data_IF_078369607297
#
_entry.id   IF_078369607297
#
_cell.length_a   1.000
_cell.length_b   1.000
_cell.length_c   1.000
_cell.angle_alpha   90.00
_cell.angle_beta   90.00
_cell.angle_gamma   90.00
#
_symmetry.space_group_name_H-M   'P 1'
#
loop_
_entity.id
_entity.type
_entity.pdbx_description
1 polymer ?
#
# COMPACT_ATOMS: atom_id res chain seq x y z
N UNK A 1 9.58 -53.51 -38.30
CA UNK A 1 10.50 -52.45 -37.63
C UNK A 1 9.08 -51.11 -37.58
N UNK A 2 8.44 -51.16 -36.60
CA UNK A 2 7.46 -50.52 -36.13
C UNK A 2 7.72 -49.24 -35.75
N UNK A 3 7.61 -47.78 -36.26
CA UNK A 3 8.19 -46.80 -35.57
C UNK A 3 6.47 -46.49 -34.60
N UNK A 4 6.60 -46.78 -33.62
CA UNK A 4 6.06 -45.68 -32.41
C UNK A 4 6.22 -44.02 -32.17
N UNK A 5 5.38 -43.68 -33.20
CA UNK A 5 4.77 -42.43 -32.90
C UNK A 5 4.51 -41.69 -31.58
N UNK A 6 5.62 -41.68 -30.19
CA UNK A 6 6.09 -40.85 -29.20
C UNK A 6 5.21 -39.42 -29.63
N UNK A 7 3.59 -39.03 -29.27
CA UNK A 7 3.22 -38.18 -29.29
C UNK A 7 3.82 -37.50 -28.07
N UNK A 8 4.43 -36.04 -27.94
CA UNK A 8 4.92 -35.50 -26.71
C UNK A 8 3.18 -34.71 -26.75
N UNK A 9 2.39 -34.98 -25.56
CA UNK A 9 1.26 -34.35 -24.77
C UNK A 9 1.97 -33.53 -23.96
N UNK A 10 2.50 -32.15 -25.02
CA UNK A 10 2.56 -30.98 -23.82
C UNK A 10 1.20 -31.39 -22.83
N UNK A 11 1.36 -31.75 -21.64
CA UNK A 11 0.54 -31.30 -20.69
C UNK A 11 1.21 -29.73 -20.24
N UNK A 12 0.17 -28.99 -20.88
CA UNK A 12 -0.20 -27.57 -20.04
C UNK A 12 -0.76 -27.61 -18.77
N UNK A 13 0.11 -27.64 -18.25
CA UNK A 13 -0.19 -27.47 -16.72
C UNK A 13 -0.79 -26.49 -16.53
N UNK A 14 -1.68 -26.29 -16.77
CA UNK A 14 -3.24 -25.20 -15.70
C UNK A 14 -2.83 -25.86 -14.36
N UNK A 15 -1.36 -25.82 -13.77
CA UNK A 15 -1.42 -26.19 -12.80
C UNK A 15 -1.19 -24.75 -11.73
N UNK A 16 -2.82 -24.42 -11.01
CA UNK A 16 -3.18 -23.94 -9.68
C UNK A 16 -2.39 -23.24 -9.56
N UNK A 17 -2.92 -21.68 -8.92
CA UNK A 17 -1.82 -20.61 -8.37
C UNK A 17 -3.41 -19.94 -7.88
N UNK A 18 -4.82 -20.12 -7.64
CA UNK A 18 -5.56 -19.53 -8.06
C UNK A 18 -5.71 -18.35 -6.63
N UNK A 19 -5.48 -18.52 -5.33
CA UNK A 19 -4.89 -18.04 -4.59
C UNK A 19 -4.07 -16.91 -4.04
N UNK A 20 -2.80 -17.49 -4.79
CA UNK A 20 -1.35 -16.58 -4.54
C UNK A 20 -1.48 -15.39 -5.30
N UNK A 21 -2.02 -15.29 -6.69
CA UNK A 21 -2.01 -14.67 -7.40
C UNK A 21 -3.34 -13.31 -7.14
N UNK A 22 -4.08 -13.67 -6.51
CA UNK A 22 -5.27 -12.65 -5.97
C UNK A 22 -4.92 -11.97 -4.77
N UNK A 23 -3.79 -12.57 -3.81
CA UNK A 23 -3.57 -11.57 -2.90
C UNK A 23 -3.09 -10.40 -3.06
N UNK A 24 -1.70 -10.00 -4.16
CA UNK A 24 -1.60 -8.70 -4.60
C UNK A 24 -2.10 -7.64 -4.66
N UNK A 25 -3.79 -8.40 -5.53
CA UNK A 25 -4.69 -7.43 -6.00
C UNK A 25 -5.33 -6.79 -4.86
N UNK A 26 -5.67 -7.79 -3.86
CA UNK A 26 -6.49 -7.11 -3.01
C UNK A 26 -5.27 -6.30 -1.97
N UNK A 27 -4.33 -6.64 -1.91
CA UNK A 27 -3.46 -5.51 -0.85
C UNK A 27 -3.44 -4.51 -1.45
N UNK A 28 -3.41 -3.96 -2.85
CA UNK A 28 -3.75 -2.95 -3.96
C UNK A 28 -5.14 -2.08 -3.36
N UNK A 29 -5.76 -2.88 -3.24
CA UNK A 29 -7.11 -2.27 -3.59
C UNK A 29 -7.19 -1.41 -1.90
N UNK A 30 -7.11 -2.52 -0.88
CA UNK A 30 -6.58 -1.84 0.54
C UNK A 30 -5.60 -0.58 0.57
N UNK A 31 -4.41 -0.74 -0.65
CA UNK A 31 -3.69 0.56 0.00
C UNK A 31 -4.35 1.79 -1.15
N UNK A 32 -4.76 1.80 -1.93
CA UNK A 32 -5.71 2.63 -3.01
C UNK A 32 -6.57 3.09 -1.83
N UNK A 33 -7.50 2.16 -1.09
CA UNK A 33 -8.81 2.71 -0.11
C UNK A 33 -7.91 3.53 0.91
N UNK A 34 -6.74 2.93 1.39
CA UNK A 34 -6.22 3.89 2.60
C UNK A 34 -5.98 5.24 1.77
N UNK A 35 -4.44 5.54 0.73
CA UNK A 35 -5.03 7.08 -0.09
C UNK A 35 -5.99 7.51 0.05
N UNK A 36 -6.98 6.88 -0.41
CA UNK A 36 -8.43 7.83 -0.77
C UNK A 36 -9.21 8.30 0.45
N UNK A 37 -8.37 7.55 1.49
CA UNK A 37 -8.59 8.06 3.31
C UNK A 37 -8.24 9.24 3.64
N UNK A 38 -6.93 9.14 3.23
CA UNK A 38 -6.15 10.00 3.53
C UNK A 38 -6.13 11.18 2.64
N UNK A 39 -6.26 11.27 1.54
CA UNK A 39 -7.12 12.34 0.95
C UNK A 39 -7.97 13.10 1.11
N UNK A 40 -9.11 12.00 1.08
CA UNK A 40 -10.39 12.72 1.87
C UNK A 40 -10.34 13.67 3.46
N UNK A 41 -9.63 13.25 4.22
CA UNK A 41 -8.92 13.43 5.62
C UNK A 41 -8.23 14.91 5.10
N UNK A 42 -7.10 15.06 4.59
CA UNK A 42 -6.67 16.46 4.02
C UNK A 42 -7.55 17.17 3.60
N UNK A 43 -8.29 16.91 2.41
CA UNK A 43 -9.29 17.74 1.36
C UNK A 43 -10.44 18.13 2.45
N UNK A 44 -11.22 17.38 3.98
CA UNK A 44 -12.21 17.44 4.14
C UNK A 44 -12.10 18.93 5.36
N UNK A 45 -12.77 19.80 5.09
CA UNK A 45 -12.57 21.14 5.65
C UNK A 45 -13.42 20.50 7.08
N UNK A 46 -12.83 19.76 7.77
CA UNK A 46 -13.20 19.18 9.47
C UNK A 46 -12.12 19.20 10.06
N UNK A 47 -10.89 20.11 10.17
CA UNK A 47 -9.60 20.30 11.12
C UNK A 47 -9.97 21.57 11.40
N UNK A 48 -11.55 21.82 12.78
CA UNK A 48 -12.23 22.82 13.11
C UNK A 48 -12.32 23.93 12.09
N UNK A 49 -13.84 23.72 11.13
CA UNK A 49 -14.65 24.37 10.65
C UNK A 49 -13.76 24.92 9.66
N UNK A 50 -12.41 25.26 9.22
CA UNK A 50 -11.71 25.36 8.23
C UNK A 50 -10.65 24.68 7.41
N UNK A 51 -10.32 25.06 6.73
CA UNK A 51 -9.21 23.81 5.54
C UNK A 51 -8.25 24.49 5.86
N UNK A 52 -7.60 23.39 6.86
CA UNK A 52 -6.26 23.21 6.68
C UNK A 52 -5.11 23.66 5.80
N UNK A 53 -5.82 24.29 4.38
CA UNK A 53 -5.34 25.32 3.87
C UNK A 53 -5.12 26.48 4.02
N UNK A 54 -6.11 26.98 4.87
CA UNK A 54 -6.71 28.16 4.52
C UNK A 54 -6.21 29.13 5.98
N UNK A 55 -5.79 28.59 6.98
CA UNK A 55 -5.34 29.22 8.53
C UNK A 55 -4.85 28.21 9.10
N UNK A 56 -3.12 28.21 9.13
CA UNK A 56 -2.69 26.49 10.11
C UNK A 56 -1.40 28.16 10.74
N UNK A 57 -1.87 27.66 11.78
CA UNK A 57 -0.36 27.86 13.53
C UNK A 57 0.70 26.53 12.82
N UNK A 58 1.59 26.43 13.05
CA UNK A 58 2.74 25.74 13.22
C UNK A 58 2.54 24.27 13.44
N UNK A 59 1.64 23.77 14.11
CA UNK A 59 1.42 22.69 14.40
C UNK A 59 0.61 22.21 13.30
N UNK A 60 -0.18 22.67 12.56
CA UNK A 60 -1.16 22.57 11.48
C UNK A 60 0.09 22.52 10.46
N UNK A 61 0.59 23.14 9.80
CA UNK A 61 1.79 22.99 9.36
C UNK A 61 2.40 21.68 8.55
N UNK A 62 2.71 21.58 10.29
CA UNK A 62 3.60 20.33 10.35
C UNK A 62 2.95 18.94 9.95
N UNK A 63 1.43 18.85 10.71
CA UNK A 63 0.79 17.67 10.25
C UNK A 63 0.74 17.47 9.37
N UNK A 64 0.17 18.58 8.01
CA UNK A 64 -0.54 18.78 6.64
C UNK A 64 1.06 18.11 6.02
N UNK A 65 2.40 18.62 6.24
CA UNK A 65 3.28 18.03 5.74
C UNK A 65 3.49 16.74 6.00
N UNK A 66 3.32 15.69 6.89
CA UNK A 66 3.43 14.63 7.11
C UNK A 66 2.48 14.05 7.25
N UNK A 67 1.15 14.60 6.39
CA UNK A 67 -0.08 13.56 5.63
C UNK A 67 0.47 13.65 4.08
N UNK A 68 1.24 14.86 3.95
CA UNK A 68 1.69 14.77 2.22
C UNK A 68 2.73 13.50 1.81
N UNK A 69 3.42 13.19 3.03
CA UNK A 69 4.71 12.21 2.62
C UNK A 69 4.20 11.16 2.85
N UNK A 70 3.82 10.76 4.30
CA UNK A 70 2.77 9.16 4.13
C UNK A 70 1.55 9.25 2.54
N UNK A 71 1.38 10.62 1.76
CA UNK A 71 0.38 10.10 0.67
C UNK A 71 1.46 9.56 -0.66
N UNK A 72 2.43 10.28 -0.39
CA UNK A 72 3.91 10.11 -1.30
C UNK A 72 4.45 8.47 -1.28
N UNK A 73 4.69 8.33 0.00
CA UNK A 73 5.45 6.84 0.26
C UNK A 73 4.06 5.96 -0.14
N UNK A 74 2.75 6.08 0.00
CA UNK A 74 1.62 4.79 0.12
C UNK A 74 2.11 4.87 -1.10
N UNK A 75 2.10 5.88 -1.70
CA UNK A 75 1.56 6.46 -3.69
C UNK A 75 3.00 5.49 -4.10
N UNK A 76 3.81 5.39 -3.98
CA UNK A 76 5.33 5.27 -4.48
C UNK A 76 5.10 3.38 -3.95
N UNK A 77 4.78 2.96 -2.64
CA UNK A 77 4.50 1.67 -2.14
C UNK A 77 3.36 1.09 -3.55
N UNK A 78 2.10 0.96 -3.86
CA UNK A 78 1.60 0.86 -4.74
C UNK A 78 2.02 0.89 -6.04
N UNK A 79 2.68 2.01 -6.49
CA UNK A 79 3.80 1.69 -7.94
C UNK A 79 4.48 0.56 -7.72
N UNK A 80 5.34 0.53 -6.47
CA UNK A 80 5.71 -0.34 -7.10
C UNK A 80 5.72 -2.25 -6.69
N UNK A 81 4.62 -2.20 -6.05
CA UNK A 81 4.00 -3.38 -5.69
C UNK A 81 3.26 -3.63 -6.85
N UNK A 82 2.88 -2.96 -7.97
CA UNK A 82 2.11 -3.05 -9.16
C UNK A 82 2.91 -3.45 -10.16
N UNK A 83 4.49 -2.82 -10.58
CA UNK A 83 5.55 -3.05 -11.31
C UNK A 83 5.59 -4.33 -10.96
N UNK A 84 6.31 -4.75 -9.58
CA UNK A 84 6.31 -6.26 -9.26
C UNK A 84 5.52 -7.58 -9.76
N UNK A 85 3.80 -7.29 -9.31
CA UNK A 85 3.17 -8.23 -9.72
C UNK A 85 3.01 -8.32 -11.17
N UNK A 86 2.91 -6.87 -12.06
CA UNK A 86 2.87 -7.60 -13.50
C UNK A 86 4.38 -8.13 -14.12
N UNK A 87 5.55 -8.31 -13.12
CA UNK A 87 6.74 -8.85 -13.56
C UNK A 87 7.26 -7.69 -14.57
N UNK A 88 6.83 -6.57 -14.68
CA UNK A 88 7.69 -5.57 -15.89
C UNK A 88 9.29 -5.36 -15.75
N UNK A 89 9.67 -5.48 -14.33
CA UNK A 89 11.13 -6.20 -14.38
C UNK A 89 11.49 -6.24 -13.45
N UNK A 90 12.05 -7.94 -14.39
CA UNK A 90 12.57 -9.24 -13.56
C UNK A 90 13.87 -9.61 -13.54
N UNK A 91 14.93 -8.02 -13.37
CA UNK A 91 16.11 -8.52 -12.72
C UNK A 91 16.17 -7.62 -11.57
N UNK A 92 15.82 -7.32 -10.62
CA UNK A 92 15.73 -6.29 -9.79
C UNK A 92 15.79 -7.28 -8.28
N UNK A 93 17.34 -7.16 -7.80
CA UNK A 93 17.31 -7.82 -6.51
C UNK A 93 16.20 -7.64 -5.64
N UNK A 94 17.00 -8.68 -4.34
CA UNK A 94 15.68 -8.92 -3.21
C UNK A 94 15.72 -7.50 -2.62
N UNK A 95 16.61 -6.87 -2.53
CA UNK A 95 16.25 -5.41 -1.54
C UNK A 95 15.63 -4.62 -1.82
N UNK A 96 15.21 -4.71 -3.75
CA UNK A 96 14.31 -3.65 -4.01
C UNK A 96 12.89 -4.18 -4.14
N UNK A 97 13.06 -5.82 -4.14
CA UNK A 97 11.20 -5.88 -3.69
C UNK A 97 11.25 -6.06 -2.49
N UNK A 98 12.24 -5.89 -1.10
CA UNK A 98 11.52 -5.76 -0.03
C UNK A 98 11.46 -4.09 0.20
N UNK A 99 11.73 -3.46 -0.53
CA UNK A 99 11.28 -1.96 -0.62
C UNK A 99 9.60 -1.48 -0.91
N UNK A 100 9.06 -1.91 -1.59
CA UNK A 100 7.49 -1.53 -1.85
C UNK A 100 6.82 -1.96 -0.18
N UNK A 101 7.27 -3.15 0.64
CA UNK A 101 7.01 -3.51 1.87
C UNK A 101 7.39 -2.29 2.86
N UNK A 102 8.87 -1.60 3.08
CA UNK A 102 9.11 -0.88 3.95
C UNK A 102 8.49 0.97 3.58
N UNK A 103 8.16 0.99 1.85
CA UNK A 103 7.59 2.24 1.89
C UNK A 103 5.96 2.05 2.63
N UNK A 104 5.45 1.22 2.24
CA UNK A 104 4.30 1.57 2.81
C UNK A 104 3.94 1.25 4.17
N UNK A 105 4.96 0.47 4.64
CA UNK A 105 4.85 0.54 6.42
C UNK A 105 5.64 2.07 6.90
N UNK A 106 6.50 2.53 6.15
CA UNK A 106 6.83 3.81 6.34
C UNK A 106 5.38 4.99 6.41
N UNK A 107 4.62 4.86 5.10
CA UNK A 107 3.06 5.70 4.84
C UNK A 107 2.24 5.30 6.31
N UNK A 108 2.33 3.75 6.63
CA UNK A 108 1.69 4.08 7.44
C UNK A 108 1.95 4.42 9.58
N UNK A 109 3.46 4.23 9.18
CA UNK A 109 4.12 5.29 10.80
C UNK A 109 4.14 6.75 10.59
N UNK A 110 3.76 7.34 9.21
CA UNK A 110 3.79 8.68 9.14
C UNK A 110 2.55 9.34 9.42
N UNK A 111 1.62 8.32 8.92
CA UNK A 111 0.03 8.45 9.36
C UNK A 111 -0.10 8.70 10.46
N UNK A 112 0.32 7.38 11.34
CA UNK A 112 0.19 7.49 13.00
C UNK A 112 0.95 8.62 13.46
N UNK A 113 2.17 8.85 13.17
CA UNK A 113 2.67 10.17 13.48
C UNK A 113 1.84 11.64 13.52
N UNK A 114 1.07 11.59 11.86
CA UNK A 114 0.68 13.00 11.97
C UNK A 114 -0.85 12.78 12.89
N UNK A 115 -1.65 11.59 13.07
CA UNK A 115 -2.69 11.23 13.93
C UNK A 115 -2.23 11.71 15.35
N UNK A 116 -0.93 11.65 15.95
CA UNK A 116 -0.60 11.42 17.34
C UNK A 116 -0.30 13.39 17.62
N UNK A 117 0.13 13.70 16.55
CA UNK A 117 0.32 15.36 16.71
C UNK A 117 -1.12 15.91 16.21
N UNK A 118 -1.89 15.50 16.02
CA UNK A 118 -3.51 15.93 15.45
C UNK A 118 -3.86 15.98 16.86
N UNK A 119 -3.92 14.25 17.06
CA UNK A 119 -5.27 14.49 18.55
C UNK A 119 -4.82 14.95 19.63
N UNK A 120 -3.63 15.58 20.05
CA UNK A 120 -3.42 16.02 21.39
C UNK A 120 -3.78 17.85 21.07
N UNK A 121 -4.53 18.00 19.85
CA UNK A 121 -4.78 19.37 19.98
C UNK A 121 -6.68 19.41 19.81
N UNK A 122 -7.23 18.08 19.10
CA UNK A 122 -8.70 18.04 18.75
C UNK A 122 -9.21 16.72 18.91
N UNK A 123 -9.97 16.04 19.71
CA UNK A 123 -10.18 14.59 19.65
C UNK A 123 -11.33 14.27 18.73
N UNK A 124 -12.08 15.24 18.54
CA UNK A 124 -13.64 14.79 17.81
C UNK A 124 -13.85 15.01 16.55
N UNK A 125 -13.23 14.85 15.73
CA UNK A 125 -13.34 15.33 14.69
C UNK A 125 -13.57 14.01 13.70
N UNK A 126 -14.23 14.53 12.30
CA UNK A 126 -14.50 12.81 11.32
C UNK A 126 -12.95 12.48 10.67
N UNK A 127 -11.95 13.85 10.43
CA UNK A 127 -11.06 13.61 9.67
C UNK A 127 -10.29 12.12 10.78
N UNK A 128 -10.54 12.56 11.78
CA UNK A 128 -9.63 11.26 12.81
C UNK A 128 -9.48 10.26 12.02
N UNK A 129 -11.27 9.83 12.69
CA UNK A 129 -11.48 8.22 12.14
C UNK A 129 -10.79 7.83 10.71
N UNK A 130 -11.05 8.80 9.59
CA UNK A 130 -10.46 8.62 8.59
C UNK A 130 -9.04 8.30 8.36
N UNK A 131 -8.02 9.24 8.88
CA UNK A 131 -6.27 8.75 9.41
C UNK A 131 -6.25 7.70 10.20
N UNK A 132 -7.52 7.19 11.24
CA UNK A 132 -7.34 5.32 11.89
C UNK A 132 -7.49 4.62 10.95
N UNK A 133 -8.47 4.74 10.13
CA UNK A 133 -8.82 3.90 8.81
C UNK A 133 -7.71 3.75 8.08
N UNK A 134 -7.32 4.74 7.52
CA UNK A 134 -6.44 5.06 6.58
C UNK A 134 -5.19 3.90 6.94
N UNK A 135 -5.12 4.08 8.29
CA UNK A 135 -3.34 3.83 8.61
C UNK A 135 -3.86 2.19 8.82
N UNK A 136 -5.08 1.79 9.24
CA UNK A 136 -5.30 0.37 9.47
C UNK A 136 -4.81 -0.27 8.18
N UNK A 137 -5.52 0.14 7.01
CA UNK A 137 -6.02 -0.20 5.59
C UNK A 137 -4.36 -0.43 5.16
N UNK A 138 -3.05 0.76 5.45
CA UNK A 138 -1.88 0.72 5.18
C UNK A 138 -1.25 -0.37 5.70
N UNK A 139 -1.63 -0.61 6.87
CA UNK A 139 -0.72 -1.80 7.67
C UNK A 139 -0.97 -3.01 7.11
N UNK A 140 -2.44 -3.51 6.78
CA UNK A 140 -3.13 -4.56 6.61
C UNK A 140 -2.60 -4.99 4.99
N UNK A 141 -2.61 -3.80 4.59
CA UNK A 141 -2.03 -3.82 3.09
C UNK A 141 -0.14 -3.80 2.81
N UNK A 142 0.48 -3.75 4.06
CA UNK A 142 1.60 -3.95 3.97
C UNK A 142 2.34 -5.41 4.02
N UNK A 143 1.36 -5.95 5.32
CA UNK A 143 1.44 -7.26 5.75
C UNK A 143 1.11 -8.06 4.51
N UNK A 144 -0.08 -8.02 3.50
CA UNK A 144 -0.31 -8.75 2.47
C UNK A 144 0.69 -8.21 1.63
N UNK A 145 1.42 -7.71 1.26
CA UNK A 145 2.31 -7.20 0.19
C UNK A 145 3.69 -8.27 0.82
N UNK A 146 3.91 -8.04 2.05
CA UNK A 146 4.68 -8.72 2.54
C UNK A 146 4.91 -10.28 2.45
N UNK A 147 3.19 -10.33 2.85
CA UNK A 147 2.89 -12.10 2.32
C UNK A 147 3.30 -12.60 1.02
N UNK A 148 2.32 -12.07 -0.03
CA UNK A 148 2.63 -12.04 -1.53
C UNK A 148 3.83 -12.22 -1.94
N UNK A 149 5.07 -11.37 -1.50
CA UNK A 149 6.04 -11.33 -1.55
C UNK A 149 7.08 -12.26 -1.24
N UNK A 150 6.96 -12.38 0.25
CA UNK A 150 7.68 -13.96 0.63
C UNK A 150 6.83 -15.20 -0.14
N UNK A 151 6.00 -15.69 -0.20
CA UNK A 151 5.12 -16.61 -0.77
C UNK A 151 6.05 -16.58 -2.22
N UNK A 152 6.14 -15.79 -3.47
CA UNK A 152 6.81 -15.49 -5.12
C UNK A 152 8.47 -15.64 -4.39
N UNK A 153 8.72 -15.55 -3.23
CA UNK A 153 10.56 -15.73 -3.06
C UNK A 153 10.91 -17.05 -3.29
N UNK A 154 10.05 -17.97 -3.33
CA UNK A 154 11.10 -19.38 -3.21
C UNK A 154 10.49 -20.01 -5.14
N UNK A 155 10.13 -18.90 -5.94
CA UNK A 155 9.82 -19.35 -7.28
C UNK A 155 10.75 -18.51 -8.58
N UNK A 156 11.89 -18.37 -8.29
CA UNK A 156 12.73 -17.75 -8.66
C UNK A 156 14.29 -17.95 -8.28
#
# INVERSE_FOLDING_TARGET
>A
MGRTVVRSTHVVRSGSSSSGDRTWIIAVIFACIALLFVILAVALPGWNGRHLLKICTSTCLSTTVLSFIAMFLIFLGIIATILFALRLITSFSSTIKTSAVILLALGGIFIVAAYVSYYRHDPNHYSYYLMVTAGIFTFVSSILTAFWLGRNWHSV
#
